data_IF_587606256706
#
_entry.id   IF_587606256706
#
_cell.length_a   1.000
_cell.length_b   1.000
_cell.length_c   1.000
_cell.angle_alpha   90.00
_cell.angle_beta   90.00
_cell.angle_gamma   90.00
#
_symmetry.space_group_name_H-M   'P 1'
#
loop_
_entity.id
_entity.type
_entity.pdbx_description
1 polymer ?
#
# COMPACT_ATOMS: atom_id res chain seq x y z
N UNK A 1 3.79 13.27 17.16
CA UNK A 1 4.77 13.08 16.85
C UNK A 1 5.68 13.62 15.95
N UNK A 2 6.68 14.34 16.13
CA UNK A 2 7.60 15.13 14.94
C UNK A 2 7.91 13.95 13.89
N UNK A 3 7.91 13.83 13.06
CA UNK A 3 8.91 12.83 12.15
C UNK A 3 9.65 13.60 11.67
N UNK A 4 10.74 14.11 11.92
CA UNK A 4 12.03 14.91 11.28
C UNK A 4 12.15 15.22 10.24
N UNK A 5 11.75 15.99 9.41
CA UNK A 5 11.88 16.21 7.65
C UNK A 5 13.74 16.84 8.16
N UNK A 6 14.11 15.87 7.21
CA UNK A 6 15.76 16.29 7.29
C UNK A 6 15.85 17.68 7.07
N UNK A 7 16.31 18.76 7.10
CA UNK A 7 16.80 20.35 7.02
C UNK A 7 16.96 20.17 5.63
N UNK A 8 16.11 21.11 4.67
CA UNK A 8 16.41 21.26 2.99
C UNK A 8 17.78 21.44 3.11
N UNK A 9 19.02 21.72 3.97
CA UNK A 9 20.26 22.18 3.62
C UNK A 9 21.03 20.66 3.76
N UNK A 10 20.63 20.07 4.31
CA UNK A 10 21.21 18.32 4.52
C UNK A 10 21.26 17.48 3.14
N UNK A 11 19.96 18.21 2.28
CA UNK A 11 19.66 17.29 0.90
C UNK A 11 20.37 18.07 -0.16
N UNK A 12 20.67 19.28 -0.16
CA UNK A 12 21.32 19.86 -1.35
C UNK A 12 22.98 19.53 -1.05
N UNK A 13 23.21 18.92 -0.34
CA UNK A 13 24.82 18.54 0.18
C UNK A 13 24.96 16.99 -0.02
N UNK A 14 23.74 16.43 0.17
CA UNK A 14 24.04 14.91 -0.07
C UNK A 14 24.16 13.96 -1.58
N UNK A 15 25.29 13.19 -1.68
CA UNK A 15 25.23 12.59 -2.95
C UNK A 15 24.02 11.56 -2.87
N UNK A 16 23.67 11.75 -4.51
CA UNK A 16 22.80 11.13 -5.18
C UNK A 16 23.36 9.58 -5.62
N UNK A 17 22.11 8.90 -5.63
CA UNK A 17 22.52 7.48 -6.01
C UNK A 17 21.40 6.78 -6.70
N UNK A 18 22.24 5.92 -7.79
CA UNK A 18 21.15 5.58 -8.91
C UNK A 18 20.72 4.76 -8.63
N UNK A 19 19.28 4.68 -8.35
CA UNK A 19 18.82 3.22 -8.39
C UNK A 19 17.78 2.73 -9.16
N UNK A 20 17.07 1.11 -10.10
CA UNK A 20 16.34 0.89 -10.11
C UNK A 20 15.40 -0.23 -9.79
N UNK A 21 14.09 0.54 -10.18
CA UNK A 21 13.73 -0.64 -9.92
C UNK A 21 13.19 -2.15 -11.24
N UNK A 22 13.38 -3.00 -10.46
CA UNK A 22 13.43 -4.53 -11.41
C UNK A 22 12.29 -4.87 -11.65
N UNK A 23 11.84 -3.94 -12.81
CA UNK A 23 10.43 -4.60 -13.54
C UNK A 23 11.01 -4.82 -14.85
N UNK A 24 10.01 -5.57 -15.60
CA UNK A 24 10.06 -5.94 -17.19
C UNK A 24 11.09 -5.06 -17.91
N UNK A 25 11.88 -5.58 -18.73
CA UNK A 25 13.07 -5.42 -19.73
C UNK A 25 12.57 -3.38 -20.31
N UNK A 26 11.32 -3.40 -20.35
CA UNK A 26 11.08 -2.40 -21.24
C UNK A 26 10.66 -0.74 -20.51
N UNK A 27 10.56 -1.19 -18.74
CA UNK A 27 9.76 -0.16 -18.29
C UNK A 27 11.20 0.50 -17.40
N UNK A 28 12.19 -0.12 -16.99
CA UNK A 28 13.12 0.32 -16.43
C UNK A 28 13.80 2.06 -16.30
N UNK A 29 13.47 2.76 -15.27
CA UNK A 29 14.19 4.14 -15.03
C UNK A 29 15.16 4.17 -14.61
N UNK A 30 16.25 5.09 -14.53
CA UNK A 30 17.06 5.73 -13.58
C UNK A 30 16.60 6.42 -12.79
N UNK A 31 16.31 6.35 -11.23
CA UNK A 31 15.99 7.23 -10.86
C UNK A 31 17.29 7.79 -9.41
N UNK A 32 18.05 9.12 -9.97
CA UNK A 32 18.61 9.40 -8.91
C UNK A 32 18.13 9.92 -7.49
N UNK A 33 18.34 9.75 -6.52
CA UNK A 33 17.67 10.12 -5.32
C UNK A 33 18.89 10.10 -4.26
N UNK A 34 18.79 11.33 -3.67
CA UNK A 34 19.81 11.89 -2.73
C UNK A 34 19.99 10.59 -1.58
N UNK A 35 20.56 10.02 -1.00
CA UNK A 35 21.07 8.94 0.15
C UNK A 35 20.57 9.19 1.19
N UNK A 36 20.30 10.61 1.76
CA UNK A 36 19.71 11.26 3.28
C UNK A 36 18.13 10.77 2.98
N UNK A 37 17.48 10.90 1.69
CA UNK A 37 16.36 10.36 1.53
C UNK A 37 15.79 9.38 1.78
N UNK A 38 16.59 8.21 1.60
CA UNK A 38 16.56 6.93 1.51
C UNK A 38 16.92 6.33 2.68
N UNK A 39 17.90 6.31 3.73
CA UNK A 39 18.38 6.05 4.58
C UNK A 39 17.16 6.43 5.88
N UNK A 40 16.54 7.87 5.85
CA UNK A 40 15.64 8.09 6.75
C UNK A 40 14.21 7.50 6.06
N UNK A 41 14.14 6.38 5.43
CA UNK A 41 12.95 6.62 5.48
C UNK A 41 12.63 4.74 4.41
N UNK A 42 13.83 3.80 4.52
CA UNK A 42 13.45 2.55 4.24
C UNK A 42 14.67 1.85 5.15
N UNK A 43 14.49 0.99 5.37
CA UNK A 43 16.00 0.25 6.40
C UNK A 43 16.34 -0.97 5.22
N UNK A 44 15.43 -0.90 4.44
CA UNK A 44 16.42 -2.08 3.04
C UNK A 44 17.22 -1.14 2.56
N UNK A 45 17.03 0.22 2.15
CA UNK A 45 18.16 0.85 1.85
C UNK A 45 19.03 1.17 2.38
N UNK A 46 18.68 1.63 4.22
CA UNK A 46 20.11 2.01 4.95
C UNK A 46 20.87 0.88 4.71
N UNK A 47 20.22 -0.77 4.85
CA UNK A 47 21.33 -1.96 5.01
C UNK A 47 22.28 -1.72 3.39
N UNK A 48 21.62 -1.56 2.33
CA UNK A 48 22.33 -1.93 1.10
C UNK A 48 23.45 -0.66 0.90
N UNK A 49 23.08 0.60 1.70
CA UNK A 49 24.37 1.46 1.44
C UNK A 49 25.14 1.45 2.75
N UNK A 50 24.91 1.44 3.60
CA UNK A 50 25.71 0.86 4.86
C UNK A 50 27.07 0.00 4.42
N UNK A 51 26.52 -1.29 3.68
CA UNK A 51 26.88 -2.35 3.34
C UNK A 51 28.33 -2.00 2.04
N UNK A 52 28.15 -0.95 0.96
CA UNK A 52 28.67 -0.29 0.19
C UNK A 52 29.13 0.86 0.37
N UNK A 53 30.10 1.08 1.21
CA UNK A 53 30.69 2.35 1.09
C UNK A 53 31.77 2.67 -0.48
N UNK A 54 31.47 3.73 -0.59
CA UNK A 54 32.00 4.51 -1.75
C UNK A 54 32.20 4.14 -3.23
N UNK A 55 31.42 3.38 -3.87
CA UNK A 55 31.07 3.00 -5.30
C UNK A 55 29.82 3.75 -5.32
N UNK A 56 29.96 4.15 -7.09
CA UNK A 56 28.69 4.68 -7.59
C UNK A 56 27.79 3.52 -7.67
N UNK A 57 27.24 3.20 -6.33
CA UNK A 57 25.95 2.20 -6.41
C UNK A 57 24.87 2.18 -7.05
N UNK A 58 24.44 1.47 -8.68
CA UNK A 58 23.00 1.16 -9.17
C UNK A 58 22.64 0.37 -8.14
N UNK A 59 21.49 0.54 -7.17
CA UNK A 59 20.42 -0.40 -6.70
C UNK A 59 19.19 -1.11 -7.22
N UNK A 60 19.14 -2.16 -7.36
CA UNK A 60 18.00 -3.18 -7.80
C UNK A 60 17.10 -3.06 -6.82
N UNK A 61 16.03 -2.82 -6.86
CA UNK A 61 14.40 -2.71 -6.36
C UNK A 61 13.69 -4.23 -6.54
N UNK A 62 14.03 -5.25 -5.58
CA UNK A 62 12.71 -6.44 -6.16
C UNK A 62 12.41 -6.66 -7.51
N UNK A 63 12.35 -8.17 -7.63
CA UNK A 63 12.39 -8.68 -9.02
C UNK A 63 10.91 -8.03 -9.79
N UNK A 64 10.06 -7.98 -8.73
CA UNK A 64 8.49 -7.48 -9.21
C UNK A 64 7.94 -6.01 -9.05
N UNK A 65 8.74 -4.78 -8.50
CA UNK A 65 8.43 -3.66 -8.64
C UNK A 65 8.07 -3.04 -10.22
N UNK A 66 7.12 -2.50 -10.57
CA UNK A 66 6.86 -1.69 -11.44
C UNK A 66 7.46 -0.51 -10.94
N UNK A 67 8.17 -0.12 -12.41
CA UNK A 67 8.52 1.22 -12.32
C UNK A 67 7.94 2.71 -11.87
N UNK A 68 6.22 2.46 -12.37
CA UNK A 68 5.66 3.49 -12.12
C UNK A 68 5.13 3.62 -10.63
N UNK A 69 5.20 2.20 -9.29
CA UNK A 69 5.06 2.62 -8.43
C UNK A 69 6.03 2.45 -7.23
N UNK A 70 7.34 2.59 -7.77
CA UNK A 70 8.48 3.08 -7.39
C UNK A 70 9.01 4.69 -7.57
N UNK A 71 8.46 5.01 -8.85
CA UNK A 71 8.37 6.55 -9.35
C UNK A 71 7.57 6.92 -8.48
N UNK A 72 5.92 6.89 -7.77
CA UNK A 72 5.15 7.18 -6.75
C UNK A 72 5.79 7.37 -5.43
N UNK A 73 6.81 6.21 -5.25
CA UNK A 73 7.39 6.58 -4.20
C UNK A 73 8.87 7.54 -3.83
N UNK A 74 9.47 7.83 -5.18
CA UNK A 74 10.45 8.73 -5.59
C UNK A 74 9.30 9.93 -5.09
N UNK A 75 8.46 10.32 -5.54
CA UNK A 75 7.81 11.47 -5.47
C UNK A 75 6.78 11.79 -4.06
N UNK A 76 6.81 10.33 -3.65
CA UNK A 76 6.41 11.05 -1.98
C UNK A 76 8.08 10.97 -1.31
N UNK A 77 8.85 10.42 -1.27
CA UNK A 77 10.46 11.17 -0.45
C UNK A 77 10.49 12.51 -0.47
N UNK A 78 10.46 13.08 -2.07
CA UNK A 78 10.35 14.31 -1.94
C UNK A 78 9.28 15.49 -2.01
N UNK A 79 7.92 15.07 -2.05
CA UNK A 79 7.28 16.30 -2.09
C UNK A 79 6.42 16.02 -0.88
N UNK A 80 6.31 14.90 -0.22
CA UNK A 80 5.85 14.33 0.70
C UNK A 80 4.29 13.88 0.89
N UNK A 81 3.89 14.03 -0.74
CA UNK A 81 2.71 13.78 -0.98
C UNK A 81 3.04 13.05 -2.67
N UNK A 82 1.96 12.32 -2.88
CA UNK A 82 1.29 11.67 -3.80
C UNK A 82 0.14 11.71 -4.41
N UNK A 83 -0.32 12.20 -5.50
CA UNK A 83 -1.11 12.68 -6.45
C UNK A 83 -2.39 12.04 -5.96
N UNK A 84 -3.95 12.02 -5.39
CA UNK A 84 -4.99 11.14 -5.38
C UNK A 84 -5.04 10.14 -6.73
N UNK A 85 -5.09 10.45 -7.61
CA UNK A 85 -5.21 9.37 -9.04
C UNK A 85 -3.92 8.68 -9.26
N UNK A 86 -3.28 9.40 -8.35
CA UNK A 86 -2.11 7.96 -9.07
C UNK A 86 -1.72 6.64 -7.39
N UNK A 87 -2.71 7.69 -6.28
CA UNK A 87 -2.78 6.28 -4.93
C UNK A 87 -3.90 5.40 -4.89
N UNK A 88 -4.70 5.89 -5.70
CA UNK A 88 -6.24 4.73 -5.48
C UNK A 88 -6.01 4.04 -6.54
N UNK A 89 -5.52 3.77 -7.72
CA UNK A 89 -5.32 2.77 -8.72
C UNK A 89 -4.54 1.19 -8.42
N UNK A 90 -3.17 2.47 -7.35
CA UNK A 90 -1.85 1.42 -7.05
C UNK A 90 -2.30 1.20 -5.34
N UNK A 91 -3.10 1.59 -4.99
CA UNK A 91 -2.98 1.40 -3.36
C UNK A 91 -2.20 0.08 -2.57
N UNK A 92 -2.86 -0.83 -3.64
CA UNK A 92 -2.30 -2.39 -2.94
C UNK A 92 -0.48 -2.08 -3.38
N UNK A 93 -0.28 -2.01 -4.62
CA UNK A 93 1.17 -1.87 -4.99
C UNK A 93 1.95 -1.22 -4.60
N UNK A 94 1.70 -0.08 -3.74
CA UNK A 94 2.46 1.30 -3.16
C UNK A 94 2.42 0.29 -1.83
N UNK A 95 1.32 -0.33 -1.34
CA UNK A 95 1.15 -1.15 -0.02
C UNK A 95 2.87 -2.09 0.57
N UNK A 96 2.57 -3.01 -1.10
CA UNK A 96 3.19 -3.94 -1.17
C UNK A 96 4.71 -3.53 -1.06
N UNK A 97 5.46 -2.36 -2.10
CA UNK A 97 6.17 -1.79 -2.00
C UNK A 97 6.70 -1.07 -0.48
N UNK A 98 6.12 -0.40 0.12
CA UNK A 98 6.32 -0.20 1.56
C UNK A 98 6.80 -1.04 2.40
N UNK A 99 6.33 -2.41 2.59
CA UNK A 99 6.73 -3.41 2.94
C UNK A 99 7.93 -4.00 2.31
N UNK A 100 8.09 -3.90 1.22
CA UNK A 100 9.60 -4.39 0.30
C UNK A 100 10.51 -3.33 0.55
N UNK A 101 10.25 -2.32 1.27
CA UNK A 101 11.22 -1.02 1.31
C UNK A 101 11.55 -0.99 3.07
N UNK A 102 10.88 -1.72 4.06
CA UNK A 102 10.88 -2.17 5.21
C UNK A 102 10.47 -0.48 5.76
N UNK A 103 9.88 0.03 4.89
CA UNK A 103 9.34 1.59 5.13
C UNK A 103 8.31 1.85 5.78
N UNK A 104 8.60 2.49 7.48
CA UNK A 104 7.30 2.30 8.37
C UNK A 104 6.68 4.07 7.92
N UNK A 105 7.19 4.92 7.63
CA UNK A 105 6.65 6.26 7.50
C UNK A 105 5.70 6.34 6.23
N UNK A 106 6.60 5.35 5.03
CA UNK A 106 5.56 5.20 3.99
C UNK A 106 4.26 4.45 4.00
N UNK A 107 4.50 3.44 5.01
CA UNK A 107 3.38 2.56 5.11
C UNK A 107 1.90 3.23 5.42
N UNK A 108 2.63 3.99 6.71
CA UNK A 108 1.64 5.08 7.74
C UNK A 108 1.13 6.22 6.95
N UNK A 109 1.86 6.67 5.76
CA UNK A 109 1.40 8.11 5.16
C UNK A 109 0.46 6.71 4.21
N UNK A 110 0.18 5.90 3.52
CA UNK A 110 -0.69 5.31 3.15
C UNK A 110 -1.63 4.81 3.58
N UNK A 111 -1.76 4.44 4.75
CA UNK A 111 -3.12 4.26 5.91
C UNK A 111 -3.83 5.39 5.93
N UNK A 112 -3.02 6.75 6.27
CA UNK A 112 -3.95 7.99 6.00
C UNK A 112 -4.30 8.36 5.00
N UNK A 113 -3.42 8.18 4.11
CA UNK A 113 -3.64 8.38 2.61
C UNK A 113 -5.06 7.76 2.13
N UNK A 114 -5.10 6.60 2.07
CA UNK A 114 -5.91 5.63 1.79
C UNK A 114 -7.67 5.95 2.37
N UNK A 115 -7.52 6.35 3.59
CA UNK A 115 -8.77 6.36 4.44
C UNK A 115 -9.35 7.45 3.78
N UNK A 116 -8.71 8.88 3.24
CA UNK A 116 -9.08 9.96 2.66
C UNK A 116 -9.65 9.66 1.43
N UNK A 117 -8.99 8.57 0.61
CA UNK A 117 -9.39 8.70 -1.03
C UNK A 117 -9.89 7.70 -1.36
N UNK A 118 -9.87 6.22 -0.43
CA UNK A 118 -10.45 5.53 -0.95
C UNK A 118 -12.06 5.28 -1.24
N UNK A 119 -12.59 4.91 -1.97
CA UNK A 119 -14.24 5.19 -1.79
C UNK A 119 -14.52 3.29 -1.65
N UNK A 120 -15.75 2.87 -1.33
CA UNK A 120 -16.20 1.41 -1.29
C UNK A 120 -15.77 0.66 -2.63
N UNK A 121 -16.16 0.90 -3.71
CA UNK A 121 -15.85 0.42 -4.80
C UNK A 121 -14.02 0.05 -4.51
N UNK A 122 -13.32 0.97 -4.43
CA UNK A 122 -11.71 0.88 -4.51
C UNK A 122 -11.29 -0.46 -2.96
N UNK A 123 -12.14 -0.54 -2.23
CA UNK A 123 -12.03 -1.59 -1.28
C UNK A 123 -12.61 -2.86 -1.85
N UNK A 124 -13.32 -3.18 -2.61
CA UNK A 124 -13.70 -4.09 -2.97
C UNK A 124 -12.83 -5.16 -4.44
N UNK A 125 -12.13 -3.97 -4.96
CA UNK A 125 -11.06 -4.37 -6.12
C UNK A 125 -10.23 -5.27 -5.86
N UNK A 126 -9.52 -5.03 -4.94
CA UNK A 126 -8.32 -5.74 -4.38
C UNK A 126 -8.86 -7.47 -4.53
N UNK A 127 -9.80 -7.18 -3.49
CA UNK A 127 -10.77 -9.03 -3.04
C UNK A 127 -11.52 -9.24 -4.22
N UNK A 128 -12.10 -8.75 -5.61
CA UNK A 128 -12.66 -9.52 -6.57
C UNK A 128 -11.23 -9.49 -7.66
N UNK A 129 -10.46 -9.21 -7.92
CA UNK A 129 -9.19 -9.41 -8.74
C UNK A 129 -7.81 -10.40 -8.48
N UNK A 130 -8.39 -11.13 -7.09
CA UNK A 130 -7.62 -12.75 -6.40
C UNK A 130 -6.53 -11.90 -5.90
N UNK A 131 -6.15 -10.06 -5.76
CA UNK A 131 -4.72 -10.00 -5.03
C UNK A 131 -4.56 -10.80 -3.44
N UNK A 132 -5.80 -10.78 -3.14
CA UNK A 132 -5.64 -11.63 -1.90
C UNK A 132 -5.28 -12.82 -1.83
N UNK A 133 -6.14 -13.84 -3.06
CA UNK A 133 -5.08 -15.05 -2.68
C UNK A 133 -3.24 -14.67 -2.64
N UNK A 134 -2.56 -13.81 -3.27
CA UNK A 134 -1.67 -13.78 -3.01
C UNK A 134 -1.40 -13.41 -1.26
N UNK A 135 -2.17 -12.89 -0.62
CA UNK A 135 -1.97 -12.84 0.71
C UNK A 135 -2.51 -14.14 1.61
N UNK A 136 -2.91 -15.06 1.16
CA UNK A 136 -3.32 -15.83 1.65
C UNK A 136 -2.40 -17.29 1.47
N UNK A 137 -1.39 -17.15 0.66
CA UNK A 137 -0.10 -18.05 0.43
C UNK A 137 0.81 -17.37 1.84
N UNK A 138 1.21 -19.14 2.29
CA UNK A 138 1.77 -19.37 4.19
C UNK A 138 2.23 -18.63 4.54
N UNK A 139 3.20 -17.75 3.93
CA UNK A 139 4.61 -17.42 4.29
C UNK A 139 4.37 -15.53 4.95
N UNK A 140 3.10 -15.20 4.66
CA UNK A 140 2.81 -13.50 4.85
C UNK A 140 1.84 -12.92 5.59
N UNK A 141 2.99 -12.85 6.64
CA UNK A 141 2.79 -12.21 8.13
C UNK A 141 2.36 -10.43 7.45
N UNK A 142 2.87 -10.21 6.69
CA UNK A 142 3.59 -9.06 6.12
C UNK A 142 2.40 -8.25 5.31
N UNK A 143 1.41 -9.28 4.60
CA UNK A 143 -0.05 -8.93 3.77
C UNK A 143 -1.44 -9.17 4.49
N UNK A 144 -1.06 -9.84 5.43
CA UNK A 144 -2.49 -9.85 6.71
C UNK A 144 -2.49 -8.54 7.59
N UNK A 145 -1.72 -7.28 7.24
CA UNK A 145 -1.93 -6.23 7.50
C UNK A 145 -3.02 -5.14 6.52
N UNK A 146 -2.29 -5.55 5.49
CA UNK A 146 -3.30 -4.74 4.05
C UNK A 146 -4.46 -5.21 4.20
N UNK A 147 -4.79 -6.47 4.11
CA UNK A 147 -5.89 -7.46 4.47
C UNK A 147 -6.99 -6.61 5.52
N UNK A 148 -6.30 -6.50 6.93
CA UNK A 148 -7.31 -6.25 7.94
C UNK A 148 -7.87 -4.86 7.52
N UNK A 149 -6.64 -3.82 7.19
CA UNK A 149 -6.70 -2.44 6.67
C UNK A 149 -7.88 -2.38 5.28
N UNK A 150 -8.01 -3.31 4.40
CA UNK A 150 -8.65 -3.28 3.36
C UNK A 150 -10.57 -4.09 4.04
N UNK A 151 -10.63 -4.78 4.83
CA UNK A 151 -11.78 -5.37 5.10
C UNK A 151 -12.21 -4.16 6.95
N UNK A 152 -11.50 -3.45 7.37
CA UNK A 152 -11.61 -2.47 8.20
C UNK A 152 -11.99 -1.22 7.59
N UNK A 153 -11.58 -1.11 6.40
CA UNK A 153 -12.33 0.31 5.12
C UNK A 153 -13.39 -0.21 4.77
N UNK A 154 -13.72 -1.40 4.20
CA UNK A 154 -14.90 -1.71 3.89
C UNK A 154 -16.06 -1.90 4.99
N UNK A 155 -16.34 -2.09 6.22
CA UNK A 155 -16.67 -1.64 7.10
C UNK A 155 -17.05 -0.47 7.39
N UNK A 156 -16.13 0.04 7.42
CA UNK A 156 -16.29 1.60 7.99
C UNK A 156 -17.22 2.36 7.23
N UNK A 157 -17.01 1.66 5.46
CA UNK A 157 -17.98 2.32 4.44
C UNK A 157 -19.19 2.20 5.02
N UNK A 158 -19.92 0.70 5.14
CA UNK A 158 -20.81 -0.08 5.13
C UNK A 158 -21.60 0.58 6.28
N UNK A 159 -20.55 1.16 7.30
CA UNK A 159 -21.60 1.37 8.67
C UNK A 159 -21.97 2.89 8.58
N UNK A 160 -21.09 3.62 8.05
CA UNK A 160 -21.35 4.81 7.85
C UNK A 160 -22.13 5.30 6.31
N UNK A 161 -22.25 4.52 5.41
CA UNK A 161 -23.28 4.35 4.46
C UNK A 161 -24.71 3.55 4.54
N UNK A 162 -25.06 2.89 5.75
CA UNK A 162 -25.88 1.82 5.41
C UNK A 162 -25.15 0.84 4.24
N UNK A 163 -25.92 -0.54 4.38
CA UNK A 163 -25.86 -1.49 3.32
C UNK A 163 -26.45 -1.16 1.90
N UNK A 164 -27.65 -0.38 1.66
CA UNK A 164 -28.35 0.10 0.72
C UNK A 164 -27.62 0.99 0.35
N UNK A 165 -27.16 2.01 0.34
CA UNK A 165 -26.36 3.12 -0.13
C UNK A 165 -25.34 2.75 -0.47
N UNK A 166 -24.43 1.86 0.47
CA UNK A 166 -22.84 1.07 0.06
C UNK A 166 -22.92 0.29 -0.98
N UNK A 167 -23.90 0.01 -1.43
CA UNK A 167 -23.98 -1.18 -2.56
C UNK A 167 -24.14 0.06 -3.93
N UNK A 168 -24.96 0.81 -3.79
CA UNK A 168 -25.33 1.81 -5.11
C UNK A 168 -23.74 2.39 -5.36
N UNK A 169 -23.26 2.85 -4.15
CA UNK A 169 -22.13 4.15 -4.31
C UNK A 169 -21.13 3.11 -4.97
N UNK A 170 -21.14 1.70 -4.77
CA UNK A 170 -20.20 0.51 -5.98
C UNK A 170 -20.34 0.60 -7.42
N UNK A 171 -21.22 1.32 -7.83
CA UNK A 171 -21.91 0.95 -9.09
C UNK A 171 -21.41 -0.18 -9.70
N UNK A 172 -22.32 -1.47 -9.18
CA UNK A 172 -22.23 -2.76 -9.34
C UNK A 172 -20.72 -3.64 -8.86
N UNK A 173 -19.87 -2.93 -8.10
CA UNK A 173 -18.66 -3.49 -7.97
C UNK A 173 -18.49 -4.36 -6.64
N UNK A 174 -20.07 -4.38 -5.80
CA UNK A 174 -20.43 -5.55 -5.03
C UNK A 174 -21.27 -6.51 -5.38
N UNK A 175 -21.85 -6.36 -6.63
CA UNK A 175 -22.62 -7.07 -7.15
C UNK A 175 -21.32 -8.02 -7.89
N UNK A 176 -20.67 -7.28 -8.71
CA UNK A 176 -19.28 -7.98 -8.94
C UNK A 176 -18.49 -9.31 -8.43
N UNK A 177 -18.68 -8.41 -6.97
CA UNK A 177 -17.97 -9.60 -6.27
C UNK A 177 -18.68 -10.40 -5.60
N UNK A 178 -20.30 -10.22 -5.53
CA UNK A 178 -20.74 -11.97 -4.98
C UNK A 178 -21.01 -12.62 -6.09
N UNK A 179 -20.89 -11.94 -7.50
CA UNK A 179 -20.99 -13.11 -8.76
C UNK A 179 -19.83 -13.49 -9.15
N UNK A 180 -18.57 -13.12 -8.60
CA UNK A 180 -17.26 -14.20 -8.53
C UNK A 180 -17.36 -15.26 -7.74
N UNK A 181 -16.89 -16.68 -8.62
CA UNK A 181 -17.29 -17.66 -7.87
C UNK A 181 -16.02 -18.03 -7.06
N UNK A 182 -15.90 -18.75 -5.46
CA UNK A 182 -15.19 -18.84 -4.35
C UNK A 182 -14.39 -19.67 -4.99
N UNK A 183 -13.16 -19.72 -4.94
CA UNK A 183 -11.49 -19.92 -4.88
C UNK A 183 -11.47 -21.39 -4.25
N UNK A 184 -10.42 -22.47 -4.76
CA UNK A 184 -10.48 -23.27 -3.77
C UNK A 184 -10.20 -23.08 -2.52
N UNK A 185 -9.39 -22.08 -2.03
CA UNK A 185 -8.83 -21.37 -0.75
C UNK A 185 -9.67 -21.05 -0.17
N UNK A 186 -11.12 -21.10 -0.71
CA UNK A 186 -12.44 -20.50 0.52
C UNK A 186 -11.96 -18.93 0.52
N UNK A 187 -11.65 -18.01 -0.63
CA UNK A 187 -10.92 -16.88 0.15
C UNK A 187 -12.17 -15.78 0.01
N UNK A 188 -13.05 -15.64 -0.72
CA UNK A 188 -14.02 -15.26 -0.78
C UNK A 188 -14.81 -15.20 0.42
N UNK A 189 -15.19 -16.57 0.95
CA UNK A 189 -15.83 -16.93 1.95
C UNK A 189 -14.97 -16.62 3.55
N UNK A 190 -13.54 -16.45 3.63
CA UNK A 190 -13.14 -15.58 3.97
C UNK A 190 -13.08 -14.17 4.62
N UNK A 191 -13.04 -13.67 3.18
CA UNK A 191 -13.42 -12.00 3.05
C UNK A 191 -15.10 -11.81 3.93
N UNK A 192 -15.96 -12.93 3.78
CA UNK A 192 -17.31 -12.42 4.18
C UNK A 192 -17.12 -12.46 5.48
N UNK A 193 -16.84 -13.72 6.10
CA UNK A 193 -16.75 -14.10 7.47
C UNK A 193 -16.14 -13.18 7.91
N UNK A 194 -15.08 -12.20 7.94
CA UNK A 194 -14.15 -11.41 8.83
C UNK A 194 -14.60 -10.04 8.63
N UNK A 195 -15.50 -9.99 7.29
CA UNK A 195 -16.77 -8.83 7.24
C UNK A 195 -17.29 -8.35 7.74
N UNK A 196 -18.35 -9.59 8.16
CA UNK A 196 -19.43 -9.62 9.15
C UNK A 196 -18.78 -9.79 10.52
N UNK A 197 -17.72 -10.66 10.92
CA UNK A 197 -17.24 -10.58 12.23
C UNK A 197 -17.12 -8.97 12.65
N UNK A 198 -16.35 -7.69 11.76
CA UNK A 198 -16.19 -6.43 11.69
C UNK A 198 -17.46 -5.99 11.83
N UNK A 199 -18.00 -5.91 11.31
CA UNK A 199 -19.60 -5.27 11.35
C UNK A 199 -20.19 -5.51 12.55
N UNK A 200 -20.67 -6.52 12.98
CA UNK A 200 -20.68 -7.11 14.31
C UNK A 200 -20.31 -6.64 15.90
N UNK A 201 -18.94 -6.40 15.40
CA UNK A 201 -18.67 -5.51 16.82
C UNK A 201 -18.49 -4.29 16.90
N UNK A 202 -18.75 -3.40 15.19
CA UNK A 202 -19.25 -2.15 15.33
C UNK A 202 -20.50 -2.23 15.76
N UNK A 203 -21.38 -2.84 15.81
CA UNK A 203 -22.76 -3.23 16.15
C UNK A 203 -22.93 -3.25 17.89
N UNK A 204 -22.02 -4.17 18.33
CA UNK A 204 -22.34 -3.92 19.64
C UNK A 204 -21.62 -2.81 20.53
N UNK A 205 -20.24 -1.92 19.98
CA UNK A 205 -19.68 -1.02 20.21
C UNK A 205 -20.60 0.18 20.22
N UNK A 206 -21.58 0.26 19.12
CA UNK A 206 -22.67 1.59 18.77
C UNK A 206 -24.17 0.70 20.03
N UNK A 207 -24.40 0.06 20.66
CA UNK A 207 -25.27 -0.41 21.79
C UNK A 207 -24.85 -0.04 22.86
N UNK A 208 -23.66 0.26 23.14
CA UNK A 208 -22.90 0.05 24.35
C UNK A 208 -22.73 1.61 25.20
N UNK A 209 -22.76 2.68 23.84
CA UNK A 209 -22.28 4.00 24.01
C UNK A 209 -23.60 4.69 24.31
#
# INVERSE_FOLDING_TARGET
MSICKPRPTVFTESPTISVTASGTSWESRVHHIHRALLEGQSMTFCRKLTNRCNKSVRITVGPDVRERDFGCFVTWLYNREIPEDEVVPRFCYLWQLAILLESQNFKSYLEVRGKACLRGSDYLFPVATGLLELLFDDDAITHRELYEYLIQGLADKINADGWVRFITKTDGGWEHFMNHKDDKNGTKGKVLSMLMERLDKGHQENMQA
#
